data_IF_603921032592
#
_entry.id   IF_603921032592
#
_cell.length_a   1.000
_cell.length_b   1.000
_cell.length_c   1.000
_cell.angle_alpha   90.00
_cell.angle_beta   90.00
_cell.angle_gamma   90.00
#
_symmetry.space_group_name_H-M   'P 1'
#
loop_
_entity.id
_entity.type
_entity.pdbx_description
1 polymer ?
#
# COMPACT_ATOMS: atom_id res chain seq x y z
N UNK A 1 35.60 -5.41 7.55
CA UNK A 1 33.90 -5.51 7.14
C UNK A 1 33.59 -4.07 7.22
N UNK A 2 34.16 -2.96 6.11
CA UNK A 2 34.00 -1.70 5.87
C UNK A 2 32.66 -1.99 4.50
N UNK A 3 33.72 -2.88 3.39
CA UNK A 3 32.20 -2.94 2.07
C UNK A 3 30.92 -3.49 2.20
N UNK A 4 30.50 -4.23 3.02
CA UNK A 4 29.28 -4.32 3.38
C UNK A 4 28.24 -3.57 4.06
N UNK A 5 29.08 -2.62 4.82
CA UNK A 5 28.28 -1.68 5.17
C UNK A 5 28.44 -0.11 4.46
N UNK A 6 28.79 -0.30 3.57
CA UNK A 6 28.55 0.96 2.49
C UNK A 6 27.71 0.72 1.29
N UNK A 7 27.49 -0.84 1.09
CA UNK A 7 26.82 -1.68 -0.39
C UNK A 7 25.69 -1.05 0.70
N UNK A 8 25.14 -1.70 1.76
CA UNK A 8 23.86 -1.56 1.91
C UNK A 8 23.35 -0.20 2.52
N UNK A 9 24.06 0.78 2.89
CA UNK A 9 23.63 2.21 2.75
C UNK A 9 23.81 2.51 1.65
N UNK A 10 24.36 2.81 0.46
CA UNK A 10 23.57 2.68 -0.97
C UNK A 10 22.39 2.60 -1.34
N UNK A 11 22.09 0.72 -1.18
CA UNK A 11 20.88 0.30 -1.34
C UNK A 11 19.64 0.86 -0.87
N UNK A 12 19.67 1.27 0.44
CA UNK A 12 19.00 1.74 1.51
C UNK A 12 18.19 3.76 0.76
N UNK A 13 19.37 4.19 0.49
CA UNK A 13 19.19 5.25 -0.27
C UNK A 13 18.57 5.43 -1.46
N UNK A 14 18.87 4.24 -2.87
CA UNK A 14 18.46 3.75 -3.56
C UNK A 14 16.53 3.49 -3.44
N UNK A 15 16.41 2.89 -2.52
CA UNK A 15 15.04 2.63 -2.27
C UNK A 15 14.37 3.74 -1.88
N UNK A 16 15.13 4.74 -0.92
CA UNK A 16 14.37 5.96 -0.34
C UNK A 16 14.31 6.94 -1.60
N UNK A 17 15.17 7.03 -2.56
CA UNK A 17 14.80 7.99 -3.63
C UNK A 17 13.96 7.09 -4.56
N UNK A 18 13.50 5.73 -4.57
CA UNK A 18 12.67 5.13 -5.36
C UNK A 18 11.15 5.14 -4.14
N UNK A 19 10.84 5.10 -3.31
CA UNK A 19 9.81 5.67 -2.63
C UNK A 19 9.31 6.99 -2.86
N UNK A 20 10.08 8.11 -2.58
CA UNK A 20 9.91 9.51 -3.02
C UNK A 20 9.29 9.59 -4.43
N UNK A 21 9.99 8.48 -5.40
CA UNK A 21 9.79 9.34 -7.04
C UNK A 21 8.28 8.63 -7.42
N UNK A 22 8.16 7.47 -6.06
CA UNK A 22 6.96 6.78 -6.68
C UNK A 22 5.83 7.51 -6.03
N UNK A 23 5.69 8.26 -4.79
CA UNK A 23 5.48 9.21 -4.02
C UNK A 23 4.58 10.61 -4.79
N UNK A 24 6.21 11.02 -5.28
CA UNK A 24 5.82 12.05 -6.25
C UNK A 24 4.91 11.71 -7.53
N UNK A 25 5.06 10.49 -8.22
CA UNK A 25 4.35 10.32 -9.47
C UNK A 25 2.40 10.13 -9.10
N UNK A 26 2.55 9.47 -8.15
CA UNK A 26 1.09 9.32 -7.18
C UNK A 26 0.35 10.65 -7.33
N UNK A 27 1.25 11.53 -6.22
CA UNK A 27 0.80 13.07 -6.11
C UNK A 27 0.35 13.93 -7.29
N UNK A 28 1.57 13.84 -8.33
CA UNK A 28 1.45 14.95 -8.87
C UNK A 28 1.34 14.79 -10.65
N UNK A 29 1.29 12.89 -11.23
CA UNK A 29 0.93 12.85 -12.33
C UNK A 29 -0.55 11.99 -12.40
N UNK A 30 -0.41 11.23 -11.84
CA UNK A 30 -2.27 10.25 -10.52
C UNK A 30 -2.89 11.15 -10.34
N UNK A 31 -2.82 12.44 -9.58
CA UNK A 31 -3.73 13.43 -8.47
C UNK A 31 -4.03 12.54 -7.39
N UNK A 32 -3.41 11.49 -7.19
CA UNK A 32 -4.07 10.20 -5.99
C UNK A 32 -3.00 11.05 -4.78
N UNK A 33 -3.93 11.44 -3.70
CA UNK A 33 -3.53 11.50 -2.76
C UNK A 33 -2.85 10.28 -1.82
N UNK A 34 -1.64 11.13 -1.80
CA UNK A 34 -0.81 9.72 -0.89
C UNK A 34 0.16 10.71 0.58
N UNK A 35 0.35 9.47 1.71
CA UNK A 35 0.81 9.97 2.71
C UNK A 35 2.10 8.53 3.13
N UNK A 36 2.57 8.77 3.83
CA UNK A 36 3.72 8.04 4.48
C UNK A 36 3.15 6.94 5.46
N UNK A 37 3.21 6.04 5.22
CA UNK A 37 3.31 4.99 6.03
C UNK A 37 3.60 4.41 7.34
N UNK A 38 3.47 4.15 8.28
CA UNK A 38 4.21 3.52 9.75
C UNK A 38 5.92 2.69 9.21
N UNK A 39 5.70 1.86 8.44
CA UNK A 39 6.56 0.75 8.00
C UNK A 39 7.19 0.10 9.11
N UNK A 40 8.09 -0.45 9.26
CA UNK A 40 8.52 -1.76 9.60
C UNK A 40 9.65 -1.35 10.36
N UNK A 41 9.78 -1.67 12.05
CA UNK A 41 10.53 -1.73 12.65
C UNK A 41 12.56 -1.84 11.96
N UNK A 42 13.43 -1.48 12.20
CA UNK A 42 14.51 -2.18 11.38
C UNK A 42 15.01 -2.97 12.61
N UNK A 43 15.62 -4.23 12.30
CA UNK A 43 15.85 -5.72 12.95
C UNK A 43 16.76 -5.08 13.86
N UNK A 44 16.54 -5.01 15.43
CA UNK A 44 17.74 -5.24 16.35
C UNK A 44 18.22 -6.97 15.96
N UNK A 45 19.15 -6.58 16.84
CA UNK A 45 20.41 -7.54 17.03
C UNK A 45 19.60 -9.00 17.19
N UNK A 46 19.66 -9.74 16.01
CA UNK A 46 18.83 -11.08 16.15
C UNK A 46 18.41 -12.04 17.72
N UNK A 47 16.85 -12.24 17.69
CA UNK A 47 16.47 -12.81 18.61
C UNK A 47 15.01 -12.87 18.29
N UNK A 48 14.83 -14.23 18.27
CA UNK A 48 13.43 -14.90 18.56
C UNK A 48 12.74 -14.87 16.76
N UNK A 49 12.32 -15.87 16.42
CA UNK A 49 11.48 -16.49 14.79
C UNK A 49 10.53 -15.42 14.77
N UNK A 50 10.07 -13.99 14.75
CA UNK A 50 9.07 -12.94 14.34
C UNK A 50 9.97 -12.41 13.02
N UNK A 51 9.07 -11.95 12.47
CA UNK A 51 9.15 -10.82 11.14
C UNK A 51 9.55 -9.74 11.56
N UNK A 52 9.83 -8.78 10.37
CA UNK A 52 10.55 -7.40 11.53
C UNK A 52 9.56 -6.65 11.87
N UNK A 53 9.11 -6.23 13.04
CA UNK A 53 8.03 -5.84 13.70
C UNK A 53 7.57 -4.08 13.15
N UNK A 54 6.60 -3.99 13.79
CA UNK A 54 5.93 -2.97 13.24
C UNK A 54 6.90 -1.52 14.21
N UNK A 55 6.97 -0.45 13.29
CA UNK A 55 7.77 0.64 13.67
C UNK A 55 6.29 1.49 14.43
N UNK A 56 5.23 1.20 15.01
CA UNK A 56 3.78 1.68 15.44
C UNK A 56 4.29 0.80 17.40
N UNK A 57 3.51 1.93 17.83
CA UNK A 57 3.66 1.94 19.31
C UNK A 57 2.53 0.76 20.05
N UNK A 58 1.80 -0.10 19.41
CA UNK A 58 1.39 -1.34 19.65
C UNK A 58 1.86 -2.76 19.13
N UNK A 59 2.24 -3.08 20.32
CA UNK A 59 3.00 -4.68 20.57
C UNK A 59 2.12 -5.91 19.67
N UNK A 60 1.53 -5.72 19.36
CA UNK A 60 0.56 -6.70 18.42
C UNK A 60 -0.11 -6.47 17.35
N UNK A 61 0.36 -5.39 16.69
CA UNK A 61 0.03 -4.85 15.28
C UNK A 61 -0.78 -5.67 14.39
N UNK A 62 -2.09 -5.84 14.37
CA UNK A 62 -2.82 -6.63 12.89
C UNK A 62 -1.93 -7.00 11.49
N UNK A 63 -1.33 -5.39 11.51
CA UNK A 63 -0.77 -4.88 10.05
C UNK A 63 0.69 -4.64 9.62
N UNK A 64 1.78 -4.81 10.39
CA UNK A 64 2.66 -4.36 10.91
C UNK A 64 3.41 -3.97 9.16
N UNK A 65 3.90 -2.33 9.41
CA UNK A 65 4.10 -1.19 8.52
C UNK A 65 3.25 -1.04 7.45
N UNK A 66 1.88 -1.58 7.22
CA UNK A 66 1.01 -1.72 6.35
C UNK A 66 -0.27 -0.41 6.75
N UNK A 67 0.07 0.13 7.77
CA UNK A 67 -0.81 1.05 7.91
C UNK A 67 -0.04 2.78 8.40
N UNK A 68 -1.43 3.51 8.01
CA UNK A 68 -1.23 5.24 8.80
C UNK A 68 -1.44 5.42 10.23
N UNK A 69 -0.17 5.85 10.52
CA UNK A 69 -0.44 6.18 11.96
C UNK A 69 0.02 7.64 12.15
N UNK A 70 0.94 8.16 12.23
CA UNK A 70 1.28 9.60 12.31
C UNK A 70 2.68 9.96 10.93
N UNK A 71 2.03 10.70 10.17
CA UNK A 71 0.54 11.67 9.79
C UNK A 71 -0.71 10.53 9.57
N UNK A 72 -2.22 10.77 10.11
CA UNK A 72 -3.66 9.99 10.19
C UNK A 72 -3.83 10.05 8.53
N UNK A 73 -4.48 9.50 8.34
CA UNK A 73 -5.18 8.98 6.58
C UNK A 73 -5.85 10.24 6.24
N UNK A 74 -6.25 11.37 6.60
CA UNK A 74 -6.75 12.32 6.37
C UNK A 74 -5.82 13.70 5.97
N UNK A 75 -4.52 12.95 6.65
CA UNK A 75 -3.16 14.51 6.10
C UNK A 75 -2.67 13.93 4.50
N UNK A 76 -3.55 12.95 3.98
CA UNK A 76 -2.88 11.95 2.77
C UNK A 76 -3.50 13.45 1.49
N UNK A 77 -2.23 13.31 0.64
CA UNK A 77 -2.13 15.08 -0.09
C UNK A 77 -1.52 15.08 -1.19
N UNK A 78 -2.06 15.19 -2.33
CA UNK A 78 -1.27 15.60 -4.24
C UNK A 78 -0.05 17.08 -4.00
N UNK A 79 -0.09 17.75 -2.48
CA UNK A 79 1.09 18.58 -2.57
C UNK A 79 2.52 18.11 -2.59
N UNK A 80 2.83 18.48 -3.67
CA UNK A 80 4.33 18.06 -4.35
C UNK A 80 5.52 18.21 -2.99
N UNK A 81 4.94 19.78 -2.26
CA UNK A 81 6.17 20.10 -1.39
C UNK A 81 5.89 19.32 -0.18
N UNK A 82 4.89 18.94 0.21
CA UNK A 82 4.50 18.40 1.53
C UNK A 82 4.90 16.69 1.61
N UNK A 83 4.72 16.32 0.29
CA UNK A 83 5.31 14.85 -0.43
C UNK A 83 6.95 14.52 -0.54
N UNK A 84 7.12 15.87 -0.80
CA UNK A 84 8.42 16.30 -0.71
C UNK A 84 9.42 16.03 0.99
N UNK A 85 8.50 16.95 1.84
CA UNK A 85 9.20 17.18 3.04
C UNK A 85 9.27 15.88 3.81
N UNK A 86 8.07 14.61 3.60
CA UNK A 86 7.90 14.08 4.37
C UNK A 86 8.42 13.09 3.56
N UNK A 87 8.84 12.34 2.67
CA UNK A 87 9.76 11.40 2.40
C UNK A 87 11.50 11.88 2.60
N UNK A 88 11.99 13.14 2.91
CA UNK A 88 13.10 13.91 3.11
C UNK A 88 13.08 13.67 4.86
N UNK A 89 12.09 13.72 5.27
CA UNK A 89 12.64 13.19 7.38
C UNK A 89 12.54 11.80 7.48
N UNK A 90 11.53 10.73 6.40
CA UNK A 90 11.38 9.42 6.78
C UNK A 90 11.40 8.97 4.81
N UNK A 91 12.89 8.93 4.97
CA UNK A 91 13.32 8.43 3.54
C UNK A 91 12.71 6.69 3.39
N UNK A 92 12.45 6.01 4.59
CA UNK A 92 11.89 4.33 4.38
C UNK A 92 10.62 4.47 4.53
N UNK A 93 9.81 5.06 4.60
CA UNK A 93 8.72 5.12 5.08
C UNK A 93 7.30 4.57 3.58
N UNK A 94 7.13 3.47 3.75
CA UNK A 94 5.64 3.28 3.09
C UNK A 94 4.94 4.31 2.19
N UNK A 95 5.07 3.96 1.21
CA UNK A 95 3.88 5.49 0.29
C UNK A 95 2.44 4.42 0.97
N UNK A 96 1.45 5.20 1.19
CA UNK A 96 0.41 4.71 1.62
C UNK A 96 -0.46 5.51 0.10
N UNK A 97 -1.56 5.08 -0.56
CA UNK A 97 -2.53 5.80 -1.01
C UNK A 97 -3.75 5.60 -0.49
N UNK A 98 -4.43 7.40 0.22
CA UNK A 98 -5.61 7.10 0.38
C UNK A 98 -6.93 7.37 -0.80
N UNK A 99 -7.81 5.58 -0.12
CA UNK A 99 -8.21 5.04 -0.99
C UNK A 99 -10.24 6.24 -1.89
N UNK A 100 -10.45 6.15 -2.58
CA UNK A 100 -11.83 6.76 -2.91
C UNK A 100 -11.86 7.65 -2.86
N UNK A 101 -13.02 8.80 -3.09
CA UNK A 101 -12.89 10.56 -3.65
C UNK A 101 -12.44 10.68 -5.02
N UNK A 102 -11.55 11.35 -4.97
CA UNK A 102 -10.75 11.65 -6.29
C UNK A 102 -9.42 10.86 -6.62
N UNK A 103 -9.12 9.39 -5.61
CA UNK A 103 -8.42 8.72 -6.10
C UNK A 103 -9.26 7.31 -6.35
N UNK A 104 -8.17 6.17 -7.07
CA UNK A 104 -8.83 4.54 -7.23
C UNK A 104 -9.42 4.18 -5.47
N UNK A 105 -10.51 3.68 -6.01
CA UNK A 105 -11.17 2.98 -4.98
C UNK A 105 -10.41 1.51 -5.16
N UNK A 106 -10.36 0.49 -4.22
CA UNK A 106 -9.99 -1.15 -4.63
C UNK A 106 -10.84 -1.97 -4.37
N UNK A 107 -10.88 -3.59 -5.18
CA UNK A 107 -10.84 -4.44 -4.80
C UNK A 107 -9.93 -5.81 -4.58
N UNK A 108 -9.54 -6.37 -3.96
CA UNK A 108 -9.22 -6.95 -3.17
C UNK A 108 -9.20 -8.64 -2.84
N UNK A 109 -8.24 -9.31 -3.39
CA UNK A 109 -8.43 -10.68 -2.64
C UNK A 109 -7.05 -11.23 -2.23
N UNK A 110 -6.62 -12.83 -1.45
CA UNK A 110 -6.22 -13.31 -0.84
C UNK A 110 -5.33 -13.45 -2.62
N UNK A 111 -3.53 -13.91 -2.37
CA UNK A 111 -2.92 -14.01 -3.24
C UNK A 111 -3.22 -14.91 -4.37
N UNK A 112 -2.97 -15.83 -3.88
CA UNK A 112 -3.54 -17.04 -4.99
C UNK A 112 -5.20 -16.91 -5.96
N UNK A 113 -6.18 -16.53 -4.87
CA UNK A 113 -7.43 -15.94 -5.16
C UNK A 113 -7.16 -14.39 -6.45
N UNK A 114 -6.26 -13.95 -6.17
CA UNK A 114 -6.08 -12.53 -6.82
C UNK A 114 -5.44 -12.62 -8.30
N UNK A 115 -4.59 -13.92 -8.09
CA UNK A 115 -3.93 -14.10 -9.37
C UNK A 115 -4.72 -14.98 -9.98
N UNK A 116 -5.58 -15.77 -9.97
CA UNK A 116 -6.49 -16.66 -10.67
C UNK A 116 -7.56 -15.84 -11.08
N UNK A 117 -7.90 -14.50 -10.32
CA UNK A 117 -9.18 -13.72 -10.95
C UNK A 117 -8.51 -13.10 -11.63
N UNK A 118 -7.57 -12.41 -12.17
CA UNK A 118 -6.45 -11.42 -13.27
C UNK A 118 -6.72 -12.56 -14.26
N UNK A 119 -6.23 -13.69 -14.21
CA UNK A 119 -6.44 -14.63 -15.51
C UNK A 119 -8.12 -14.47 -16.37
N UNK A 120 -8.49 -15.26 -15.06
CA UNK A 120 -10.09 -14.91 -15.27
C UNK A 120 -10.74 -13.93 -15.88
N UNK A 121 -10.38 -12.37 -15.67
CA UNK A 121 -10.96 -10.97 -15.93
C UNK A 121 -9.83 -11.19 -17.27
N UNK A 122 -8.69 -11.46 -17.37
CA UNK A 122 -7.59 -11.26 -18.64
C UNK A 122 -8.55 -12.32 -20.15
N UNK A 123 -9.17 -13.34 -19.64
CA UNK A 123 -10.18 -14.70 -20.35
C UNK A 123 -11.39 -13.68 -21.10
N UNK A 124 -11.96 -13.24 -20.09
CA UNK A 124 -13.39 -12.25 -20.33
C UNK A 124 -12.73 -10.99 -21.20
N UNK A 125 -11.60 -10.56 -21.21
CA UNK A 125 -11.27 -9.58 -22.47
C UNK A 125 -11.76 -7.91 -21.36
N UNK A 126 -11.55 -8.07 -20.22
CA UNK A 126 -11.56 -6.91 -19.45
C UNK A 126 -10.36 -5.99 -19.37
N UNK A 127 -10.61 -4.91 -19.31
CA UNK A 127 -9.70 -3.77 -19.36
C UNK A 127 -9.54 -3.73 -17.69
N UNK A 128 -8.26 -3.85 -17.49
CA UNK A 128 -7.95 -4.09 -15.81
C UNK A 128 -7.36 -2.85 -15.89
N UNK A 129 -7.34 -2.29 -14.73
CA UNK A 129 -6.59 -0.81 -13.69
C UNK A 129 -5.10 -1.46 -13.30
N UNK A 130 -4.45 -0.64 -13.17
CA UNK A 130 -3.27 -1.52 -11.80
C UNK A 130 -3.06 -2.29 -10.98
N UNK A 131 -2.71 -3.15 -10.62
CA UNK A 131 -2.58 -4.26 -9.46
C UNK A 131 -1.92 -4.15 -8.46
N UNK A 132 -1.85 -4.08 -7.31
CA UNK A 132 -0.82 -4.22 -6.03
C UNK A 132 -0.91 -5.38 -5.53
N UNK A 133 0.46 -5.87 -5.72
CA UNK A 133 0.57 -7.48 -5.33
C UNK A 133 1.11 -7.07 -4.45
N UNK A 134 0.96 -7.41 -3.02
CA UNK A 134 1.41 -8.27 -1.96
C UNK A 134 1.54 -10.01 -1.72
N UNK A 135 2.87 -10.62 -0.79
CA UNK A 135 2.64 -12.08 -0.91
C UNK A 135 1.69 -12.62 -0.17
N UNK A 136 0.79 -11.71 0.48
CA UNK A 136 -0.75 -12.02 1.07
C UNK A 136 -1.87 -11.78 0.35
N UNK A 137 -1.84 -10.64 -0.79
CA UNK A 137 -3.14 -10.04 -0.99
C UNK A 137 -3.05 -9.16 -2.51
N UNK A 138 -3.45 -9.29 -3.29
CA UNK A 138 -3.95 -8.26 -4.45
C UNK A 138 -5.02 -7.46 -4.33
N UNK A 139 -4.37 -6.46 -5.09
CA UNK A 139 -5.53 -5.11 -5.05
C UNK A 139 -5.70 -4.96 -6.18
N UNK A 140 -7.04 -4.79 -6.72
CA UNK A 140 -7.21 -4.67 -7.88
C UNK A 140 -7.48 -2.71 -8.23
N UNK A 141 -6.92 -1.81 -8.30
CA UNK A 141 -7.30 -0.48 -8.52
C UNK A 141 -8.20 -0.33 -9.28
N UNK A 142 -9.68 0.32 -9.12
CA UNK A 142 -11.00 0.04 -9.57
C UNK A 142 -11.47 1.64 -9.77
N UNK A 143 -12.27 2.09 -10.79
CA UNK A 143 -12.96 3.55 -10.70
C UNK A 143 -13.50 3.59 -9.27
N UNK A 144 -13.54 5.31 -8.73
CA UNK A 144 -13.59 5.45 -7.71
C UNK A 144 -15.31 5.14 -7.74
N UNK A 145 -16.28 4.22 -6.28
CA UNK A 145 -17.33 4.02 -5.71
C UNK A 145 -17.95 4.66 -4.25
N UNK A 146 -19.04 4.91 -4.23
CA UNK A 146 -19.05 5.06 -3.02
C UNK A 146 -19.90 4.05 -2.50
N UNK A 147 -20.16 4.27 -0.94
CA UNK A 147 -20.58 2.93 -0.01
C UNK A 147 -22.23 2.16 -0.57
N UNK A 148 -23.10 3.69 -1.12
CA UNK A 148 -24.00 3.19 -1.60
C UNK A 148 -24.02 2.37 -2.48
N UNK A 149 -23.34 3.16 -2.96
CA UNK A 149 -23.36 2.33 -5.04
C UNK A 149 -22.50 1.15 -4.65
N UNK A 150 -21.79 1.23 -3.93
CA UNK A 150 -21.19 -0.54 -3.53
C UNK A 150 -22.52 -1.14 -2.79
N UNK A 151 -23.30 -1.37 -1.69
CA UNK A 151 -24.16 -1.65 -1.21
C UNK A 151 -25.17 -2.42 -2.29
N UNK A 152 -25.66 -1.60 -3.16
CA UNK A 152 -26.29 -1.79 -4.17
C UNK A 152 -26.15 -2.84 -5.63
N UNK A 153 -24.73 -2.76 -5.73
CA UNK A 153 -23.88 -4.04 -6.60
C UNK A 153 -23.51 -5.25 -5.04
N UNK A 154 -23.25 -5.33 -4.37
CA UNK A 154 -23.37 -6.29 -3.54
C UNK A 154 -24.93 -7.02 -3.29
N UNK A 155 -26.16 -6.19 -2.66
CA UNK A 155 -27.02 -6.75 -2.70
C UNK A 155 -27.81 -7.54 -4.54
N UNK A 156 -26.66 -6.82 -5.04
CA UNK A 156 -28.13 -7.74 -6.49
C UNK A 156 -27.07 -9.02 -6.93
N UNK A 157 -25.93 -9.40 -5.84
CA UNK A 157 -25.74 -10.88 -5.87
C UNK A 157 -25.87 -11.66 -4.96
N UNK A 158 -26.26 -12.75 -5.62
CA UNK A 158 -26.65 -14.06 -4.73
C UNK A 158 -25.27 -14.39 -3.74
N UNK A 159 -24.45 -13.84 -3.76
CA UNK A 159 -23.21 -14.19 -2.76
C UNK A 159 -22.01 -13.61 -3.16
N UNK A 160 -21.19 -13.27 -2.24
CA UNK A 160 -20.12 -12.32 -2.02
C UNK A 160 -18.85 -12.79 -1.12
N UNK A 161 -17.92 -13.69 -1.94
CA UNK A 161 -16.84 -14.04 -0.84
C UNK A 161 -16.46 -13.34 0.08
N UNK A 162 -16.32 -14.00 1.71
CA UNK A 162 -15.79 -13.27 2.84
C UNK A 162 -14.35 -12.49 2.41
N UNK A 163 -13.74 -13.12 1.54
CA UNK A 163 -12.33 -13.05 1.31
C UNK A 163 -12.19 -11.92 0.74
N UNK A 164 -13.01 -11.80 -0.08
CA UNK A 164 -13.08 -10.16 -0.83
C UNK A 164 -12.82 -9.21 0.37
N UNK A 165 -12.05 -7.22 -0.03
CA UNK A 165 -12.23 -6.19 0.39
C UNK A 165 -12.64 -5.49 -0.23
N UNK A 166 -13.29 -4.79 0.17
CA UNK A 166 -13.36 -2.93 -0.61
C UNK A 166 -13.21 -2.10 0.25
N UNK A 167 -12.10 -1.44 -0.95
CA UNK A 167 -11.38 0.35 -0.21
C UNK A 167 -11.40 1.21 -0.84
N UNK A 168 -12.92 1.85 -0.20
CA UNK A 168 -13.79 2.77 -1.09
C UNK A 168 -12.96 4.87 0.34
N UNK A 169 -14.04 4.96 -0.24
CA UNK A 169 -13.53 6.09 0.97
C UNK A 169 -12.78 5.89 2.32
N UNK A 170 -12.18 6.58 3.09
CA UNK A 170 -11.71 6.30 4.17
C UNK A 170 -10.83 5.39 4.20
N UNK A 171 -10.43 4.25 3.31
CA UNK A 171 -9.58 3.60 3.11
C UNK A 171 -8.41 3.58 2.64
N UNK A 172 -7.26 2.77 2.41
CA UNK A 172 -6.00 2.85 2.16
C UNK A 172 -5.81 1.45 1.58
N UNK A 173 -4.44 1.83 0.80
CA UNK A 173 -3.46 1.26 -0.16
C UNK A 173 -1.58 1.29 0.41
N UNK A 174 -1.22 0.38 1.03
CA UNK A 174 0.37 0.29 0.75
C UNK A 174 0.67 0.39 -1.25
N UNK A 175 1.65 1.07 -1.62
CA UNK A 175 1.98 1.08 -3.19
C UNK A 175 3.08 0.84 -3.07
N UNK A 176 4.01 0.30 -3.99
CA UNK A 176 5.19 -0.17 -4.47
C UNK A 176 6.08 0.93 -4.60
N UNK A 177 7.39 1.40 -4.08
CA UNK A 177 8.53 0.03 -4.25
C UNK A 177 8.24 -0.11 -2.81
N UNK A 178 7.10 -0.10 -1.45
CA UNK A 178 7.34 0.12 -0.25
C UNK A 178 7.41 -1.73 0.53
N UNK A 179 7.74 -1.67 1.53
CA UNK A 179 8.05 -2.83 1.87
C UNK A 179 7.13 -3.11 3.31
N UNK A 180 6.15 -3.90 3.37
CA UNK A 180 5.69 -3.95 5.13
C UNK A 180 6.27 -5.28 5.62
N UNK A 181 5.22 -5.69 6.83
CA UNK A 181 6.35 -7.01 7.60
C UNK A 181 5.59 -7.80 6.63
N UNK A 182 4.22 -7.87 5.89
CA UNK A 182 4.40 -8.69 4.57
C UNK A 182 5.25 -9.57 3.60
N UNK A 183 5.93 -8.48 3.82
CA UNK A 183 7.23 -8.60 2.63
C UNK A 183 6.71 -7.18 1.60
N UNK A 184 7.41 -7.23 0.22
CA UNK A 184 7.51 -6.28 -0.80
C UNK A 184 6.29 -5.90 -1.67
N UNK A 185 5.58 -5.17 -1.46
CA UNK A 185 4.59 -4.48 -2.45
C UNK A 185 5.05 -4.23 -3.80
#
# INVERSE_FOLDING_TARGET
EILGRRRRLRLRRKEGTARLDAALTCATVWQWPVLPGVGTAQAGPRGESGGPGCACPEPDCAVPGAHPFDPGLLAATTDERMVRWWWTHRPTAPVMLATGGRAPCAVSLPAVAGARALSALDVLGMRLGPVVATPTRWSLLVAPYTLERLGELLYAKDWVPSSLRFHGEGGYLVLPPSRTGAGQV
#
